data_IF_295297371237
#
_entry.id   IF_295297371237
#
_cell.length_a   1.000
_cell.length_b   1.000
_cell.length_c   1.000
_cell.angle_alpha   90.00
_cell.angle_beta   90.00
_cell.angle_gamma   90.00
#
_symmetry.space_group_name_H-M   'P 1'
#
loop_
_entity.id
_entity.type
_entity.pdbx_description
1 polymer ?
#
# COMPACT_ATOMS: atom_id res chain seq x y z
N UNK A 1 1.02 9.90 -16.88
CA UNK A 1 1.57 9.10 -15.77
C UNK A 1 0.38 8.75 -14.94
N UNK A 2 0.05 9.42 -13.94
CA UNK A 2 -0.88 9.49 -12.91
C UNK A 2 -2.09 9.01 -13.49
N UNK A 3 -2.90 9.30 -14.42
CA UNK A 3 -4.30 8.85 -14.99
C UNK A 3 -4.34 7.48 -15.47
N UNK A 4 -3.41 7.06 -16.33
CA UNK A 4 -3.08 5.66 -16.86
C UNK A 4 -2.79 4.74 -15.57
N UNK A 5 -2.16 5.34 -14.32
CA UNK A 5 -1.92 4.53 -13.47
C UNK A 5 -3.52 4.10 -12.59
N UNK A 6 -4.36 4.98 -12.56
CA UNK A 6 -6.02 5.21 -12.06
C UNK A 6 -6.56 4.21 -13.04
N UNK A 7 -6.45 4.24 -14.15
CA UNK A 7 -7.06 3.39 -15.02
C UNK A 7 -6.05 1.99 -14.94
N UNK A 8 -5.18 1.76 -14.66
CA UNK A 8 -4.92 0.03 -14.85
C UNK A 8 -5.65 -0.27 -13.60
N UNK A 9 -5.69 0.18 -12.38
CA UNK A 9 -6.22 0.19 -11.02
C UNK A 9 -7.93 -0.46 -11.16
N UNK A 10 -8.33 0.48 -12.27
CA UNK A 10 -9.69 0.44 -12.44
C UNK A 10 -9.97 -1.00 -13.45
N UNK A 11 -9.34 -1.08 -14.19
CA UNK A 11 -9.29 -2.24 -15.56
C UNK A 11 -8.91 -3.78 -14.24
N UNK A 12 -7.75 -3.73 -13.54
CA UNK A 12 -7.67 -4.93 -12.80
C UNK A 12 -9.01 -5.49 -12.11
N UNK A 13 -9.90 -4.39 -11.64
CA UNK A 13 -10.95 -4.71 -10.42
C UNK A 13 -12.23 -5.01 -11.50
N UNK A 14 -12.63 -3.83 -12.82
CA UNK A 14 -13.37 -4.35 -13.52
C UNK A 14 -13.64 -5.46 -14.11
N UNK A 15 -12.08 -6.24 -14.60
CA UNK A 15 -11.99 -7.43 -15.26
C UNK A 15 -11.44 -8.55 -14.36
N UNK A 16 -11.59 -8.53 -13.39
CA UNK A 16 -10.84 -9.43 -12.33
C UNK A 16 -9.40 -9.91 -12.65
N UNK A 17 -8.46 -9.26 -13.28
CA UNK A 17 -7.45 -9.57 -13.56
C UNK A 17 -6.52 -10.08 -12.79
N UNK A 18 -6.68 -10.09 -11.27
CA UNK A 18 -5.73 -10.45 -10.35
C UNK A 18 -4.69 -10.16 -10.59
N UNK A 19 -4.37 -8.65 -10.66
CA UNK A 19 -3.04 -7.98 -11.28
C UNK A 19 -2.24 -7.45 -10.16
N UNK A 20 -0.70 -7.99 -10.33
CA UNK A 20 -0.39 -7.44 -9.24
C UNK A 20 0.41 -5.91 -9.54
N UNK A 21 -0.03 -5.10 -8.55
CA UNK A 21 0.25 -3.76 -8.63
C UNK A 21 1.01 -2.85 -7.75
N UNK A 22 1.65 -2.30 -7.32
CA UNK A 22 1.95 -1.34 -6.17
C UNK A 22 0.78 -0.40 -6.20
N UNK A 23 -0.01 -0.38 -4.98
CA UNK A 23 -1.01 0.42 -4.36
C UNK A 23 -0.77 0.91 -2.72
N UNK A 24 -1.25 1.89 -2.24
CA UNK A 24 -1.42 1.90 -1.05
C UNK A 24 -2.57 0.87 -0.55
N UNK A 25 -2.25 0.09 0.52
CA UNK A 25 -3.45 -0.39 0.64
C UNK A 25 -2.83 -0.66 2.63
N UNK A 26 -4.16 -0.68 3.41
CA UNK A 26 -4.29 -1.40 4.60
C UNK A 26 -3.64 -2.38 5.30
N UNK A 27 -2.43 -2.19 6.19
CA UNK A 27 -1.85 -3.15 6.44
C UNK A 27 -2.25 -3.20 7.95
N UNK A 28 -2.63 -4.46 8.22
CA UNK A 28 -3.00 -5.86 9.42
C UNK A 28 -2.40 -6.42 9.80
N UNK A 29 -1.24 -5.82 10.09
CA UNK A 29 -0.22 -7.00 10.74
C UNK A 29 1.28 -7.11 9.55
N UNK A 30 0.80 -6.90 7.97
CA UNK A 30 1.68 -7.17 7.56
C UNK A 30 2.94 -6.07 7.82
N UNK A 31 3.78 -6.51 7.19
CA UNK A 31 5.43 -6.15 7.52
C UNK A 31 5.71 -5.79 9.08
N UNK A 32 4.76 -6.03 10.38
CA UNK A 32 4.38 -5.71 11.10
C UNK A 32 4.14 -4.38 11.74
N UNK A 33 3.28 -4.01 10.30
CA UNK A 33 2.12 -2.63 10.68
C UNK A 33 1.46 -3.14 11.06
N UNK A 34 0.36 -2.10 12.08
CA UNK A 34 -0.79 -2.43 12.17
C UNK A 34 -2.09 -1.16 11.98
N UNK A 35 -2.98 -1.39 11.24
CA UNK A 35 -3.45 0.08 11.37
C UNK A 35 -2.98 1.15 10.48
N UNK A 36 -2.40 0.99 9.67
CA UNK A 36 -1.40 1.73 8.58
C UNK A 36 -1.63 0.98 7.41
N UNK A 37 -1.88 2.90 6.66
CA UNK A 37 -1.71 2.98 4.95
C UNK A 37 -0.52 2.88 4.47
N UNK A 38 0.17 2.06 3.58
CA UNK A 38 1.15 2.03 3.16
C UNK A 38 1.25 1.47 1.75
N UNK A 39 2.28 2.10 0.48
CA UNK A 39 2.28 1.41 -0.70
C UNK A 39 3.16 -0.05 -1.03
N UNK A 40 2.11 -0.89 -0.76
CA UNK A 40 3.13 -2.40 -1.09
C UNK A 40 2.22 -2.88 -2.25
N UNK A 41 3.30 -3.77 -2.40
CA UNK A 41 2.47 -4.54 -3.78
C UNK A 41 1.41 -5.47 -3.49
N UNK A 42 0.25 -5.42 -4.07
CA UNK A 42 -1.23 -5.65 -3.60
C UNK A 42 -1.53 -6.30 -5.36
N UNK A 43 -2.39 -7.69 -4.66
CA UNK A 43 -3.28 -8.14 -6.03
C UNK A 43 -4.71 -7.38 -5.90
N UNK A 44 -4.99 -6.96 -7.09
CA UNK A 44 -6.09 -6.46 -7.43
C UNK A 44 -7.12 -7.70 -8.23
N UNK A 45 -7.91 -7.90 -7.91
CA UNK A 45 -9.31 -8.56 -8.57
C UNK A 45 -10.81 -8.11 -8.32
N UNK A 46 -11.61 -8.53 -8.54
CA UNK A 46 -13.10 -8.40 -8.45
C UNK A 46 -13.34 -7.56 -7.00
N UNK A 47 -12.82 -8.31 -6.40
CA UNK A 47 -12.84 -7.68 -4.92
C UNK A 47 -12.44 -6.67 -4.00
N UNK A 48 -11.53 -6.13 -5.02
CA UNK A 48 -10.56 -4.85 -5.19
C UNK A 48 -9.15 -5.13 -4.05
N UNK A 49 -8.65 -4.92 -3.18
CA UNK A 49 -7.33 -5.78 -2.92
C UNK A 49 -7.53 -6.82 -2.13
N UNK A 50 -7.55 -8.32 -2.59
CA UNK A 50 -7.62 -9.66 -2.71
C UNK A 50 -6.36 -9.61 -1.27
N UNK A 51 -4.99 -9.75 -1.83
CA UNK A 51 -4.20 -10.14 -1.20
C UNK A 51 -3.01 -8.72 -1.35
N UNK A 52 -1.88 -8.85 0.18
CA UNK A 52 -1.00 -8.28 0.02
C UNK A 52 0.16 -9.04 0.01
N UNK A 53 0.87 -8.65 -0.95
CA UNK A 53 2.36 -9.62 -0.95
C UNK A 53 3.08 -8.99 -0.51
N UNK A 54 3.60 -9.96 1.13
CA UNK A 54 4.34 -9.73 1.92
C UNK A 54 5.61 -10.16 1.43
N UNK A 55 6.88 -9.08 1.05
CA UNK A 55 8.28 -9.42 0.79
C UNK A 55 9.21 -9.93 2.03
N UNK A 56 10.01 -10.82 1.78
CA UNK A 56 11.03 -10.79 2.83
C UNK A 56 11.96 -9.88 2.49
N UNK A 57 11.95 -8.72 3.09
CA UNK A 57 12.91 -7.67 3.10
C UNK A 57 14.12 -7.67 4.46
N UNK A 58 15.28 -6.97 3.37
CA UNK A 58 16.38 -7.50 4.21
C UNK A 58 16.37 -6.10 5.23
N UNK A 59 17.37 -6.29 5.69
CA UNK A 59 17.51 -4.91 6.73
C UNK A 59 17.69 -3.65 6.54
N UNK A 60 18.40 -3.40 5.21
CA UNK A 60 18.19 -2.46 4.41
C UNK A 60 17.08 -1.57 4.24
N UNK A 61 16.24 -2.78 3.60
CA UNK A 61 14.87 -2.07 3.40
C UNK A 61 13.79 -2.16 4.28
N UNK A 62 14.19 -2.90 5.47
CA UNK A 62 13.43 -2.23 6.44
C UNK A 62 13.42 -1.26 7.16
N UNK A 63 14.70 -0.41 7.30
CA UNK A 63 15.16 0.22 7.77
C UNK A 63 14.25 1.41 6.58
N UNK A 64 14.61 1.30 5.19
CA UNK A 64 14.13 2.08 4.19
C UNK A 64 12.72 1.92 4.54
N UNK A 65 11.94 1.07 5.02
CA UNK A 65 10.52 1.03 5.09
C UNK A 65 10.04 1.90 6.30
N UNK A 66 10.55 1.67 7.04
CA UNK A 66 10.76 2.40 8.45
C UNK A 66 10.62 3.86 8.42
N UNK A 67 11.98 3.97 7.73
CA UNK A 67 11.33 5.60 7.38
C UNK A 67 10.62 6.43 6.40
N UNK A 68 10.10 5.60 5.84
CA UNK A 68 8.57 6.10 4.59
C UNK A 68 7.19 5.57 6.10
N UNK A 69 7.69 4.91 6.53
CA UNK A 69 6.58 4.74 7.61
C UNK A 69 5.95 6.01 8.29
N UNK A 70 7.46 6.26 8.93
CA UNK A 70 7.35 7.30 9.64
C UNK A 70 7.61 8.80 9.08
N UNK A 71 7.83 9.20 7.72
CA UNK A 71 6.75 10.25 7.14
C UNK A 71 6.08 10.35 6.96
N UNK A 72 5.41 8.91 6.77
CA UNK A 72 3.65 8.57 6.42
C UNK A 72 3.14 9.38 7.60
N UNK A 73 3.23 8.92 8.95
CA UNK A 73 3.04 9.01 10.36
C UNK A 73 2.69 10.58 10.71
N UNK A 74 4.56 11.07 10.58
CA UNK A 74 4.15 12.34 10.82
C UNK A 74 3.22 13.59 10.14
N UNK A 75 3.20 12.93 8.72
CA UNK A 75 1.81 13.78 7.96
C UNK A 75 0.47 13.41 8.61
N UNK A 76 0.29 11.86 8.91
CA UNK A 76 -1.04 11.79 9.39
C UNK A 76 -1.20 12.37 10.90
N UNK A 77 -0.06 12.28 11.89
CA UNK A 77 -0.15 13.37 13.29
C UNK A 77 -0.52 14.46 12.56
N UNK A 78 0.35 15.36 11.48
CA UNK A 78 -0.10 16.63 11.27
C UNK A 78 -1.45 17.28 10.89
N UNK A 79 -2.20 15.90 10.21
CA UNK A 79 -3.55 16.18 9.84
C UNK A 79 -4.72 16.14 11.28
N UNK A 80 -3.88 14.98 12.40
CA UNK A 80 -5.14 14.66 13.21
C UNK A 80 -4.96 15.61 13.96
N UNK A 81 -4.12 16.84 14.17
CA UNK A 81 -4.13 18.02 14.74
C UNK A 81 -4.65 19.27 14.30
N UNK A 82 -4.67 19.50 13.10
CA UNK A 82 -5.80 19.95 12.07
C UNK A 82 -6.98 20.26 12.10
N UNK A 83 -7.04 18.50 12.82
CA UNK A 83 -8.86 18.91 13.20
C UNK A 83 -9.45 18.79 14.37
#
# INVERSE_FOLDING_TARGET
APASASVQMAEAYLFDQKRLLPCAAYLDGQYGYKDFFMGVPVIIGGKGVEKIVELSLTAEEKAMLAKSAESVQGIVDVVKKSA
#
